data_IF_656741920193
#
_entry.id   IF_656741920193
#
_cell.length_a   1.000
_cell.length_b   1.000
_cell.length_c   1.000
_cell.angle_alpha   90.00
_cell.angle_beta   90.00
_cell.angle_gamma   90.00
#
_symmetry.space_group_name_H-M   'P 1'
#
loop_
_entity.id
_entity.type
_entity.pdbx_description
1 polymer ?
#
# COMPACT_ATOMS: atom_id res chain seq x y z
N UNK A 1 12.70 6.00 42.18
CA UNK A 1 12.14 7.16 40.71
C UNK A 1 13.37 6.91 39.94
N UNK A 2 13.17 6.34 38.89
CA UNK A 2 14.14 6.12 37.27
C UNK A 2 14.18 7.72 37.14
N UNK A 3 15.81 8.21 37.33
CA UNK A 3 16.02 9.16 36.74
C UNK A 3 16.24 9.12 35.44
N UNK A 4 16.00 9.17 34.72
CA UNK A 4 16.22 8.79 33.05
C UNK A 4 15.76 10.01 32.01
N UNK A 5 15.97 10.56 31.29
CA UNK A 5 15.81 11.39 30.52
C UNK A 5 15.37 10.47 28.79
N UNK A 6 14.45 10.46 28.51
CA UNK A 6 14.11 9.41 26.91
C UNK A 6 13.89 10.90 25.50
N UNK A 7 14.76 9.83 24.79
CA UNK A 7 15.36 11.14 23.87
C UNK A 7 14.33 11.19 22.33
N UNK A 8 13.53 11.84 22.09
CA UNK A 8 12.51 11.79 20.87
C UNK A 8 13.23 12.34 19.70
N UNK A 9 13.21 11.95 18.95
CA UNK A 9 13.77 12.73 17.19
C UNK A 9 12.38 12.29 16.41
N UNK A 10 11.77 13.66 16.23
CA UNK A 10 10.97 14.00 15.46
C UNK A 10 10.90 14.03 14.07
N UNK A 11 10.43 13.72 13.38
CA UNK A 11 10.66 13.92 11.83
C UNK A 11 9.34 14.09 10.98
N UNK A 12 8.53 15.12 10.72
CA UNK A 12 7.71 15.34 9.67
C UNK A 12 7.87 15.39 8.67
N UNK A 13 6.53 14.73 7.89
CA UNK A 13 6.71 15.67 6.68
C UNK A 13 6.32 17.04 6.08
N UNK A 14 6.48 17.23 4.93
CA UNK A 14 7.05 18.44 4.08
C UNK A 14 5.29 19.30 4.19
N UNK A 15 6.03 20.33 4.13
CA UNK A 15 5.10 21.76 4.21
C UNK A 15 6.00 22.92 4.36
N UNK A 16 5.30 24.11 4.40
CA UNK A 16 5.74 25.55 4.62
C UNK A 16 5.63 25.41 6.35
N UNK A 17 6.92 24.98 6.63
CA UNK A 17 6.92 24.44 8.09
C UNK A 17 7.67 25.82 8.80
N UNK A 18 8.23 26.35 8.02
CA UNK A 18 9.40 27.94 8.17
C UNK A 18 8.36 28.63 9.08
N UNK A 19 8.22 28.56 10.59
CA UNK A 19 7.68 29.30 11.25
C UNK A 19 6.13 28.79 11.65
N UNK A 20 6.07 27.48 11.33
CA UNK A 20 4.10 27.11 11.81
C UNK A 20 3.87 26.41 13.06
N UNK A 21 5.67 26.41 13.74
CA UNK A 21 5.68 26.45 15.31
C UNK A 21 5.28 24.31 15.67
N UNK A 22 4.81 23.68 14.64
CA UNK A 22 4.57 22.54 14.96
C UNK A 22 5.84 21.51 15.96
N UNK A 23 6.58 21.85 15.48
CA UNK A 23 8.00 20.97 16.80
C UNK A 23 7.17 21.69 18.19
N UNK A 24 6.93 22.46 18.66
CA UNK A 24 6.28 23.42 19.83
C UNK A 24 5.35 22.59 19.91
N UNK A 25 4.19 22.13 18.89
CA UNK A 25 2.73 21.57 19.45
C UNK A 25 3.52 20.10 19.52
N UNK A 26 3.84 19.02 18.98
CA UNK A 26 4.55 18.20 18.73
C UNK A 26 4.97 17.87 20.06
N UNK A 27 5.76 19.05 21.06
CA UNK A 27 6.58 18.57 22.14
C UNK A 27 5.68 18.64 22.94
N UNK A 28 4.47 19.78 23.25
CA UNK A 28 3.47 19.93 23.96
C UNK A 28 2.46 18.59 24.06
N UNK A 29 2.17 18.37 23.04
CA UNK A 29 1.38 16.88 22.82
C UNK A 29 1.78 15.75 23.32
N UNK A 30 2.96 15.36 23.09
CA UNK A 30 3.45 14.27 23.58
C UNK A 30 3.91 14.31 25.65
N UNK A 31 4.35 15.90 25.92
CA UNK A 31 4.18 16.00 26.92
C UNK A 31 3.02 15.88 27.56
N UNK A 32 1.17 15.99 27.18
CA UNK A 32 0.25 16.08 28.02
C UNK A 32 -0.06 14.76 28.04
N UNK A 33 0.56 13.95 26.56
CA UNK A 33 -0.15 12.67 26.47
C UNK A 33 0.72 11.66 27.30
N UNK A 34 1.93 11.83 27.74
CA UNK A 34 3.11 10.77 28.19
C UNK A 34 2.90 11.01 29.62
N UNK A 35 2.67 9.63 30.33
CA UNK A 35 2.54 9.61 31.44
C UNK A 35 3.18 10.02 32.54
N UNK A 36 2.98 10.54 33.73
CA UNK A 36 3.61 10.93 34.54
C UNK A 36 4.85 10.11 35.31
N UNK A 37 5.86 9.91 34.74
CA UNK A 37 6.62 8.77 35.21
C UNK A 37 8.03 8.79 36.05
N UNK A 38 8.53 10.75 36.34
CA UNK A 38 9.66 11.34 36.45
C UNK A 38 10.72 11.12 35.60
N UNK A 39 10.21 10.63 34.12
CA UNK A 39 11.20 10.64 33.57
C UNK A 39 10.88 11.70 32.44
N UNK A 40 12.13 12.40 32.06
CA UNK A 40 12.51 13.72 31.19
C UNK A 40 12.47 13.13 29.81
N UNK A 41 11.46 13.98 28.83
CA UNK A 41 11.78 14.31 27.38
C UNK A 41 12.15 15.28 26.71
N UNK A 42 13.39 14.95 26.31
CA UNK A 42 14.05 15.63 25.32
C UNK A 42 13.97 15.20 23.97
N UNK A 43 13.44 16.58 22.91
CA UNK A 43 13.58 16.57 21.75
C UNK A 43 14.33 16.95 20.58
N UNK A 44 14.82 16.26 19.47
CA UNK A 44 15.54 16.62 18.59
C UNK A 44 14.73 16.65 17.50
N UNK A 45 14.48 17.59 16.71
CA UNK A 45 13.88 17.72 15.01
C UNK A 45 14.55 17.63 13.58
N UNK A 46 14.30 17.37 12.72
CA UNK A 46 15.08 16.54 11.36
C UNK A 46 14.11 17.35 10.37
N UNK A 47 14.62 18.70 10.47
CA UNK A 47 14.02 18.88 8.79
C UNK A 47 14.77 18.67 7.36
N UNK A 48 14.07 18.44 6.13
CA UNK A 48 14.64 17.87 5.22
C UNK A 48 13.99 18.74 3.94
N UNK A 49 13.68 20.01 4.31
CA UNK A 49 12.69 20.94 3.25
C UNK A 49 13.52 21.46 2.11
N UNK A 50 15.01 21.78 2.82
CA UNK A 50 15.83 22.33 1.65
C UNK A 50 16.38 21.23 0.96
N UNK A 51 16.12 19.91 0.68
CA UNK A 51 16.27 18.30 0.23
C UNK A 51 15.32 18.87 -1.17
N UNK A 52 13.86 19.21 -0.92
CA UNK A 52 12.91 19.70 -1.99
C UNK A 52 12.21 20.95 -2.09
N UNK A 53 13.64 21.81 -1.80
CA UNK A 53 13.79 23.21 -2.39
C UNK A 53 13.69 23.68 -3.93
N UNK A 54 13.84 22.66 -4.69
CA UNK A 54 14.23 23.27 -6.22
C UNK A 54 12.91 22.53 -6.87
N UNK A 55 11.85 21.39 -6.29
CA UNK A 55 11.05 21.20 -6.78
C UNK A 55 10.06 21.66 -6.81
N UNK A 56 9.21 22.20 -7.91
CA UNK A 56 7.89 23.26 -8.66
C UNK A 56 7.32 22.42 -9.02
N UNK A 57 6.45 21.81 -8.05
CA UNK A 57 5.31 20.39 -8.67
C UNK A 57 4.51 21.48 -9.45
N UNK A 58 4.14 21.34 -10.60
CA UNK A 58 3.02 21.87 -11.48
C UNK A 58 1.60 21.63 -10.78
N UNK A 59 0.41 22.45 -10.93
CA UNK A 59 -0.65 21.67 -10.47
C UNK A 59 -1.49 20.77 -11.89
N UNK A 60 -0.63 20.23 -12.53
CA UNK A 60 -0.78 18.96 -13.23
C UNK A 60 -0.13 18.32 -12.63
N UNK A 61 1.27 17.85 -12.53
CA UNK A 61 1.81 16.84 -11.40
C UNK A 61 1.08 16.39 -10.22
N UNK A 62 0.25 17.12 -9.75
CA UNK A 62 0.01 16.97 -8.63
C UNK A 62 -1.31 16.43 -8.23
N UNK A 63 -2.37 16.65 -9.89
CA UNK A 63 -3.52 15.76 -9.95
C UNK A 63 -3.43 14.42 -10.37
N UNK A 64 -2.16 14.48 -11.47
CA UNK A 64 -1.85 12.86 -11.64
C UNK A 64 -1.23 12.37 -10.57
N UNK A 65 -0.88 13.03 -9.43
CA UNK A 65 -0.33 12.43 -8.04
C UNK A 65 -1.25 11.89 -7.53
N UNK A 66 -2.64 12.70 -6.97
CA UNK A 66 -4.06 12.23 -6.79
C UNK A 66 -4.34 11.10 -6.89
N UNK A 67 -4.40 11.05 -8.63
CA UNK A 67 -4.99 9.75 -9.29
C UNK A 67 -4.25 8.86 -9.03
N UNK A 68 -2.88 8.75 -9.21
CA UNK A 68 -2.19 7.97 -8.63
C UNK A 68 -1.75 7.04 -7.19
N UNK A 69 -2.20 8.18 -6.38
CA UNK A 69 -2.72 7.56 -4.61
C UNK A 69 -4.11 6.78 -4.80
N UNK A 70 -5.11 7.69 -5.16
CA UNK A 70 -6.44 7.04 -5.08
C UNK A 70 -6.28 6.10 -5.66
N UNK A 71 -6.09 5.92 -6.94
CA UNK A 71 -6.42 4.37 -7.56
C UNK A 71 -5.80 3.27 -6.86
N UNK A 72 -4.81 3.63 -6.25
CA UNK A 72 -3.94 2.32 -5.61
C UNK A 72 -4.28 2.37 -4.01
N UNK A 73 -5.23 3.09 -3.31
CA UNK A 73 -5.67 2.88 -2.18
C UNK A 73 -6.87 1.57 -2.01
N UNK A 74 -6.70 0.78 -1.17
CA UNK A 74 -7.49 -0.37 -0.60
C UNK A 74 -8.15 0.11 0.05
N UNK A 75 -8.10 0.92 0.67
CA UNK A 75 -9.47 2.15 1.55
C UNK A 75 -9.32 3.42 1.71
N UNK A 76 -9.85 4.00 1.13
CA UNK A 76 -10.18 5.88 1.22
C UNK A 76 -11.53 5.79 0.82
N UNK A 77 -12.25 6.41 1.40
CA UNK A 77 -13.87 6.96 1.42
C UNK A 77 -13.55 8.03 0.02
N UNK A 78 -12.92 8.00 -0.44
CA UNK A 78 -12.89 8.69 -2.19
C UNK A 78 -13.18 7.73 -3.09
N UNK A 79 -14.51 7.57 -3.01
CA UNK A 79 -15.36 6.06 -3.67
C UNK A 79 -16.19 6.83 -4.01
N UNK A 80 -16.70 8.36 -4.27
CA UNK A 80 -17.55 8.99 -4.72
C UNK A 80 -17.35 10.11 -5.14
N UNK A 81 -17.84 10.59 -6.79
CA UNK A 81 -17.19 11.94 -7.19
C UNK A 81 -16.30 12.60 -7.77
N UNK A 82 -15.90 12.12 -9.05
CA UNK A 82 -15.57 13.10 -9.98
C UNK A 82 -15.60 14.21 -9.73
N UNK A 83 -16.77 14.87 -9.03
CA UNK A 83 -16.12 16.66 -8.70
C UNK A 83 -15.36 16.86 -7.29
N UNK A 84 -15.20 15.80 -6.54
CA UNK A 84 -14.22 16.03 -5.11
C UNK A 84 -12.85 16.77 -5.95
N UNK A 85 -12.22 16.49 -7.14
CA UNK A 85 -10.69 16.58 -7.30
C UNK A 85 -10.63 18.27 -7.33
N UNK A 86 -11.57 19.03 -7.82
CA UNK A 86 -11.54 20.75 -7.57
C UNK A 86 -11.57 20.89 -6.08
N UNK A 87 -12.74 20.12 -5.22
CA UNK A 87 -12.38 20.24 -3.80
C UNK A 87 -11.86 19.72 -3.00
N UNK A 88 -10.52 19.10 -3.32
CA UNK A 88 -9.34 18.60 -3.27
C UNK A 88 -8.75 19.67 -2.04
N UNK A 89 -8.43 20.07 -0.71
CA UNK A 89 -7.90 21.41 -0.32
C UNK A 89 -5.93 20.84 -0.73
N UNK A 90 -5.80 22.49 -1.16
CA UNK A 90 -4.25 22.95 -1.49
C UNK A 90 -3.38 22.10 -0.95
N UNK A 91 -3.70 21.53 0.73
CA UNK A 91 -2.81 20.74 1.73
C UNK A 91 -3.05 19.19 1.03
N UNK A 92 -3.81 19.00 0.56
CA UNK A 92 -3.63 16.85 0.31
C UNK A 92 -3.11 17.16 -1.13
N UNK A 93 -3.39 18.53 -1.94
CA UNK A 93 -2.72 18.40 -3.63
C UNK A 93 -0.96 18.67 -3.19
N UNK A 94 -0.78 19.21 -2.26
CA UNK A 94 0.32 19.51 -2.11
C UNK A 94 1.18 18.11 -1.62
N UNK A 95 0.77 17.14 -0.35
CA UNK A 95 1.16 16.37 0.28
C UNK A 95 1.67 14.77 -0.78
N UNK A 96 0.56 14.99 -1.84
CA UNK A 96 0.43 14.09 -2.93
C UNK A 96 1.07 13.87 -3.98
N UNK A 97 1.57 15.43 -4.17
CA UNK A 97 2.54 15.66 -5.20
C UNK A 97 4.25 15.18 -4.36
N UNK A 98 4.14 15.63 -3.57
CA UNK A 98 5.56 15.47 -2.80
C UNK A 98 5.73 13.70 -2.50
N UNK A 99 4.78 13.08 -2.14
CA UNK A 99 4.83 12.01 -2.28
C UNK A 99 5.41 11.36 -3.22
N UNK A 100 4.42 11.58 -4.62
CA UNK A 100 4.64 10.93 -5.92
C UNK A 100 6.14 11.41 -6.48
N UNK A 101 6.27 12.95 -5.81
CA UNK A 101 7.91 13.22 -6.49
C UNK A 101 9.07 12.43 -5.73
N UNK A 102 8.92 12.53 -4.42
CA UNK A 102 10.17 11.59 -3.64
C UNK A 102 10.05 9.77 -4.07
N UNK A 103 8.95 9.64 -4.44
CA UNK A 103 8.86 8.02 -4.89
C UNK A 103 9.88 7.71 -6.31
N UNK A 104 9.57 8.83 -6.98
CA UNK A 104 10.32 8.85 -7.94
C UNK A 104 11.48 9.27 -8.54
N UNK A 105 12.29 10.01 -7.22
CA UNK A 105 13.43 10.66 -7.15
C UNK A 105 14.12 9.91 -6.44
N UNK A 106 15.50 9.03 -7.17
CA UNK A 106 16.67 8.34 -6.09
C UNK A 106 17.14 8.91 -5.40
N UNK A 107 17.60 10.27 -5.71
CA UNK A 107 18.37 11.09 -5.47
C UNK A 107 17.93 11.56 -4.09
N UNK A 108 16.77 12.02 -4.07
CA UNK A 108 15.81 12.61 -2.82
C UNK A 108 15.87 11.45 -1.74
N UNK A 109 15.65 10.05 -2.52
CA UNK A 109 15.84 9.36 -1.30
C UNK A 109 16.77 8.65 -0.74
N UNK A 110 18.00 8.86 -1.24
CA UNK A 110 19.53 8.91 -1.02
C UNK A 110 19.58 10.54 -0.39
N UNK A 111 19.55 11.63 -0.44
CA UNK A 111 20.04 12.32 0.42
C UNK A 111 19.48 12.70 1.78
N UNK A 112 17.49 12.63 2.02
CA UNK A 112 16.67 12.13 3.03
C UNK A 112 17.15 10.58 3.64
N UNK A 113 17.31 10.14 3.29
CA UNK A 113 18.20 8.63 3.78
C UNK A 113 19.49 8.84 4.61
N UNK A 114 20.63 9.79 3.66
CA UNK A 114 21.91 9.96 4.53
C UNK A 114 21.48 11.12 5.97
N UNK A 115 20.58 11.71 5.57
CA UNK A 115 19.92 13.11 6.45
C UNK A 115 19.54 12.23 8.15
N UNK A 116 18.38 11.07 7.79
CA UNK A 116 17.88 10.46 8.94
C UNK A 116 18.97 9.56 9.49
N UNK A 117 19.53 8.93 8.94
CA UNK A 117 20.94 7.55 9.32
C UNK A 117 21.60 8.96 10.06
N UNK A 118 22.63 9.69 9.52
CA UNK A 118 23.01 10.56 10.68
C UNK A 118 22.57 11.22 11.56
N UNK A 119 21.32 11.52 11.43
CA UNK A 119 20.67 12.17 13.25
C UNK A 119 20.19 11.16 13.72
N UNK A 120 20.23 9.46 13.41
CA UNK A 120 19.95 8.77 14.24
C UNK A 120 21.07 8.32 15.19
N UNK A 121 22.24 8.33 14.19
CA UNK A 121 23.57 7.82 14.99
C UNK A 121 24.18 9.22 16.03
N UNK A 122 24.05 10.29 15.71
CA UNK A 122 24.01 11.58 16.61
C UNK A 122 23.36 11.56 17.62
N UNK A 123 22.19 11.58 17.37
CA UNK A 123 20.70 11.86 18.48
C UNK A 123 21.34 10.07 19.55
N UNK A 124 21.20 9.30 18.79
CA UNK A 124 20.63 7.92 19.59
C UNK A 124 19.43 7.97 20.58
N UNK A 125 18.68 8.19 19.46
CA UNK A 125 17.23 8.32 20.01
C UNK A 125 16.87 6.76 21.01
N UNK A 126 15.91 7.16 21.93
CA UNK A 126 15.30 6.04 22.42
C UNK A 126 13.85 5.74 21.40
N UNK A 127 13.05 6.91 20.85
CA UNK A 127 11.96 6.63 20.35
C UNK A 127 12.01 7.75 19.14
N UNK A 128 11.75 7.32 17.67
CA UNK A 128 11.51 7.84 16.58
C UNK A 128 10.72 7.93 16.51
N UNK A 129 9.70 9.18 16.13
CA UNK A 129 8.04 9.82 15.61
C UNK A 129 8.20 10.39 13.96
N UNK A 130 7.40 10.09 13.45
CA UNK A 130 7.50 9.78 12.10
C UNK A 130 6.22 10.53 11.54
N UNK A 131 5.89 11.19 10.67
CA UNK A 131 4.04 11.67 11.03
C UNK A 131 4.81 11.89 8.73
N UNK A 132 3.14 11.43 8.15
CA UNK A 132 2.92 11.76 6.54
C UNK A 132 4.49 11.16 5.82
N UNK A 133 4.86 11.59 5.41
CA UNK A 133 6.13 11.83 4.45
C UNK A 133 7.22 11.64 4.86
N UNK A 134 7.68 11.92 6.38
CA UNK A 134 8.42 11.72 7.21
C UNK A 134 8.47 10.51 7.47
N UNK A 135 7.19 9.54 7.77
CA UNK A 135 7.01 8.14 7.67
C UNK A 135 7.72 7.35 6.52
N UNK A 136 7.94 8.08 5.29
CA UNK A 136 8.52 7.20 4.16
C UNK A 136 9.58 7.30 3.99
N UNK A 137 10.17 8.45 4.67
CA UNK A 137 11.77 8.96 4.54
C UNK A 137 12.57 8.42 5.67
N UNK A 138 11.82 7.99 6.46
CA UNK A 138 12.40 7.18 7.79
C UNK A 138 12.43 5.66 7.41
N UNK A 139 11.38 5.13 6.99
CA UNK A 139 10.81 3.68 6.82
C UNK A 139 12.66 3.83 5.73
N UNK A 140 12.34 4.11 4.44
CA UNK A 140 13.62 4.00 3.82
C UNK A 140 14.74 4.20 4.19
N UNK A 141 14.83 4.63 4.96
CA UNK A 141 16.30 4.83 5.78
C UNK A 141 16.21 3.85 6.64
N UNK A 142 15.36 3.49 7.00
CA UNK A 142 15.60 2.17 7.64
C UNK A 142 15.87 0.88 7.87
N UNK A 143 14.98 0.47 6.04
CA UNK A 143 14.65 -0.46 5.58
C UNK A 143 15.81 -0.78 4.66
N UNK A 144 16.45 0.17 4.76
CA UNK A 144 17.76 0.19 3.44
C UNK A 144 19.07 -0.19 4.55
N UNK A 145 19.93 -0.89 3.18
CA UNK A 145 21.56 -1.67 3.56
C UNK A 145 22.29 -0.76 4.76
N UNK A 146 21.94 0.56 4.47
CA UNK A 146 23.20 1.22 4.86
C UNK A 146 22.86 1.82 6.54
N UNK A 147 21.98 0.92 6.87
CA UNK A 147 21.33 0.71 8.15
C UNK A 147 21.82 -0.34 9.13
N UNK A 148 22.48 -1.34 7.80
CA UNK A 148 23.29 -2.09 8.56
C UNK A 148 24.33 -2.03 9.24
N UNK A 149 25.22 -0.42 8.73
CA UNK A 149 25.93 -0.05 9.50
C UNK A 149 26.30 -0.23 10.85
N UNK A 150 27.54 -0.61 11.56
CA UNK A 150 27.90 -1.51 13.23
C UNK A 150 26.94 -0.21 13.97
N UNK A 151 27.22 1.16 13.98
CA UNK A 151 26.95 2.33 14.57
C UNK A 151 25.16 2.41 14.80
N UNK A 152 24.85 2.71 13.28
CA UNK A 152 23.20 2.97 13.36
C UNK A 152 22.74 1.68 13.51
N UNK A 153 22.91 0.80 13.35
CA UNK A 153 21.93 -0.78 14.00
C UNK A 153 21.76 -0.53 15.15
N UNK A 154 23.00 -0.50 16.12
CA UNK A 154 23.44 -0.20 17.44
C UNK A 154 22.41 0.96 18.00
N UNK A 155 22.52 1.59 17.30
CA UNK A 155 21.58 3.27 17.80
C UNK A 155 20.02 2.96 17.38
N UNK A 156 19.70 2.24 16.09
CA UNK A 156 18.44 1.91 16.23
C UNK A 156 17.91 0.38 16.92
N UNK A 157 18.70 -0.33 16.85
CA UNK A 157 18.63 -1.54 17.46
C UNK A 157 17.55 -1.05 19.24
N UNK A 158 17.74 -0.13 19.71
CA UNK A 158 16.99 0.71 20.57
C UNK A 158 15.27 0.78 20.51
N UNK A 159 16.05 2.34 19.62
CA UNK A 159 14.28 2.85 19.04
C UNK A 159 13.31 2.20 19.33
N UNK A 160 12.09 2.83 19.64
CA UNK A 160 11.36 2.59 19.65
C UNK A 160 10.45 3.65 18.28
N UNK A 161 10.08 3.08 16.85
CA UNK A 161 9.70 3.70 15.78
C UNK A 161 8.08 3.72 16.18
N UNK A 162 7.50 5.18 15.71
CA UNK A 162 6.13 5.18 16.07
C UNK A 162 6.17 6.20 14.42
N UNK A 163 5.12 5.54 13.77
CA UNK A 163 4.63 6.35 12.19
C UNK A 163 2.91 6.79 12.34
N UNK A 164 2.62 7.62 12.07
CA UNK A 164 1.65 7.84 11.66
C UNK A 164 1.31 8.50 10.64
N UNK A 165 -0.47 9.04 10.27
CA UNK A 165 -0.84 9.27 9.36
C UNK A 165 0.14 8.79 8.15
N UNK A 166 0.75 7.89 7.99
CA UNK A 166 1.85 6.76 6.88
C UNK A 166 0.95 6.81 5.39
N UNK A 167 1.59 6.97 4.56
CA UNK A 167 0.83 6.77 3.22
C UNK A 167 1.79 5.00 2.94
N UNK A 168 2.47 4.58 4.13
CA UNK A 168 3.22 3.19 3.49
C UNK A 168 1.95 2.52 3.78
N UNK A 169 1.50 2.17 3.83
CA UNK A 169 0.22 1.37 3.49
C UNK A 169 -0.21 1.20 1.92
N UNK A 170 -0.12 2.42 1.05
CA UNK A 170 -0.81 2.94 0.21
C UNK A 170 -0.01 1.95 -0.58
N UNK A 171 -0.66 1.40 -1.65
CA UNK A 171 -0.07 0.27 -2.76
C UNK A 171 1.03 0.72 -3.67
N UNK A 172 0.66 2.17 -4.51
CA UNK A 172 1.09 2.73 -5.08
C UNK A 172 2.88 3.23 -4.30
N UNK A 173 2.86 3.92 -3.39
CA UNK A 173 4.30 3.96 -2.15
C UNK A 173 4.47 2.72 -2.33
N UNK A 174 3.53 1.56 -1.46
CA UNK A 174 4.64 0.48 -1.45
C UNK A 174 5.37 0.07 -2.87
N UNK A 175 4.94 -0.51 -3.87
CA UNK A 175 5.42 -0.30 -5.09
C UNK A 175 6.19 -0.08 -5.74
N UNK A 176 6.70 1.54 -4.89
CA UNK A 176 7.71 2.31 -5.79
C UNK A 176 8.71 2.42 -4.38
N UNK A 177 8.30 1.98 -3.50
CA UNK A 177 9.55 2.24 -2.28
C UNK A 177 10.10 1.19 -1.91
N UNK A 178 9.46 -0.08 -2.05
CA UNK A 178 9.82 -1.04 -1.38
C UNK A 178 9.24 -2.53 -2.15
N UNK A 179 9.43 -2.17 -3.91
CA UNK A 179 8.85 -3.11 -4.77
C UNK A 179 7.58 -3.97 -3.93
N UNK A 180 6.98 -3.16 -3.38
CA UNK A 180 6.04 -3.79 -3.30
C UNK A 180 5.28 -4.50 -1.85
N UNK A 181 6.71 -4.91 -1.26
CA UNK A 181 6.81 -5.54 0.19
C UNK A 181 7.74 -5.10 1.24
N UNK A 182 6.88 -4.90 2.50
CA UNK A 182 7.56 -4.08 3.76
C UNK A 182 8.38 -5.03 4.33
N UNK A 183 9.76 -4.44 4.86
CA UNK A 183 10.92 -5.78 5.42
C UNK A 183 11.08 -5.23 6.32
N UNK A 184 11.19 -5.85 7.46
CA UNK A 184 11.71 -6.02 8.78
C UNK A 184 13.16 -5.13 8.79
N UNK A 185 12.34 -4.17 10.15
CA UNK A 185 13.08 -3.35 10.23
C UNK A 185 14.33 -3.60 11.44
N UNK A 186 15.43 -3.29 11.68
CA UNK A 186 16.46 -3.45 13.03
C UNK A 186 15.80 -2.54 13.92
N UNK A 187 14.80 -2.30 14.49
CA UNK A 187 14.32 -1.43 15.68
C UNK A 187 13.58 -2.49 16.79
N UNK A 188 14.35 -1.84 17.69
CA UNK A 188 12.91 -2.48 19.12
C UNK A 188 11.60 -2.66 19.21
N UNK A 189 10.62 -1.91 18.49
CA UNK A 189 9.32 -1.84 17.91
C UNK A 189 9.36 -0.81 17.42
N UNK A 190 8.30 -0.83 16.29
CA UNK A 190 7.54 -0.74 15.46
C UNK A 190 5.61 -0.56 15.94
N UNK A 191 5.44 0.79 15.82
CA UNK A 191 3.96 1.22 16.30
C UNK A 191 3.42 1.99 15.11
N UNK A 192 2.25 1.60 14.33
CA UNK A 192 2.32 2.17 13.39
C UNK A 192 0.22 2.71 14.19
N UNK A 193 0.59 4.01 13.79
CA UNK A 193 -1.01 4.61 14.20
C UNK A 193 -1.83 5.02 13.10
N UNK A 194 -2.92 4.26 12.72
CA UNK A 194 -3.34 4.45 11.99
C UNK A 194 -5.38 4.96 12.17
N UNK A 195 -5.44 6.17 11.34
CA UNK A 195 -6.89 6.67 11.63
C UNK A 195 -7.84 6.07 10.23
N UNK A 196 -8.75 5.50 10.80
CA UNK A 196 -9.48 5.39 8.97
C UNK A 196 -10.10 6.75 8.35
N UNK A 197 -10.55 7.84 9.18
CA UNK A 197 -10.73 8.50 8.69
C UNK A 197 -9.66 9.46 7.93
N UNK A 198 -8.68 9.25 8.33
CA UNK A 198 -7.62 10.45 7.63
C UNK A 198 -7.30 10.83 6.21
N UNK A 199 -7.42 11.67 5.37
CA UNK A 199 -7.99 11.84 4.02
C UNK A 199 -6.85 11.54 3.39
N UNK A 200 -5.52 11.80 3.60
CA UNK A 200 -4.41 11.97 3.19
C UNK A 200 -3.50 10.68 2.74
N UNK A 201 -4.40 10.14 2.05
CA UNK A 201 -4.24 8.63 1.22
C UNK A 201 -3.12 7.38 2.27
N UNK A 202 -3.94 7.59 3.60
CA UNK A 202 -3.16 6.29 4.70
C UNK A 202 -3.86 4.62 4.10
N UNK A 203 -3.27 4.07 4.34
CA UNK A 203 -3.54 2.73 4.44
C UNK A 203 -3.09 2.03 5.40
N UNK A 204 -3.89 1.18 6.17
CA UNK A 204 -3.72 -0.04 7.10
C UNK A 204 -2.47 -0.62 6.74
N UNK A 205 -1.59 -1.12 7.31
CA UNK A 205 -0.24 -2.05 7.21
C UNK A 205 -0.63 -3.37 8.04
N UNK A 206 -0.49 -4.44 6.88
CA UNK A 206 -0.33 -5.92 8.08
C UNK A 206 0.83 -6.46 7.73
N UNK A 207 1.76 -6.96 8.51
CA UNK A 207 2.67 -7.11 8.74
C UNK A 207 2.29 -8.56 9.77
N UNK A 208 2.06 -9.55 9.57
CA UNK A 208 1.47 -10.64 10.43
C UNK A 208 3.12 -11.42 11.55
N UNK A 209 3.98 -11.31 10.50
CA UNK A 209 5.43 -12.49 10.89
C UNK A 209 6.61 -11.27 11.05
N UNK A 210 6.07 -10.20 11.85
CA UNK A 210 6.53 -8.89 12.38
C UNK A 210 6.30 -8.65 13.42
N UNK A 211 7.16 -9.45 14.83
CA UNK A 211 6.58 -9.48 16.59
C UNK A 211 6.86 -8.06 16.39
N UNK A 212 7.74 -7.47 15.67
CA UNK A 212 8.08 -6.10 16.89
C UNK A 212 7.37 -4.85 16.06
N UNK A 213 6.71 -5.41 14.90
CA UNK A 213 5.15 -4.40 14.58
C UNK A 213 3.64 -4.81 15.38
N UNK A 214 3.20 -3.01 15.14
CA UNK A 214 2.02 -3.48 15.37
C UNK A 214 1.26 -2.42 15.19
N UNK A 215 0.16 -2.69 14.52
CA UNK A 215 -0.97 -1.04 14.43
C UNK A 215 -2.37 -0.71 15.30
N UNK A 216 -2.08 0.17 15.61
CA UNK A 216 -3.34 0.89 16.93
C UNK A 216 -4.03 1.85 15.55
N UNK A 217 -5.28 1.54 16.10
CA UNK A 217 -6.24 2.24 15.55
C UNK A 217 -6.43 3.08 16.41
N UNK A 218 -6.32 4.64 15.41
CA UNK A 218 -6.32 5.81 16.20
C UNK A 218 -7.49 6.93 15.43
N UNK A 219 -9.13 6.41 16.14
CA UNK A 219 -9.66 7.01 15.25
C UNK A 219 -10.03 8.78 15.65
N UNK A 220 -10.11 10.03 14.72
CA UNK A 220 -10.70 10.86 15.02
C UNK A 220 -10.79 11.67 14.01
N UNK A 221 -12.16 12.13 14.01
CA UNK A 221 -12.89 12.98 13.12
C UNK A 221 -12.95 14.70 13.23
N UNK A 222 -11.65 15.04 13.18
CA UNK A 222 -11.85 16.46 13.42
C UNK A 222 -12.06 17.24 12.70
N UNK A 223 -13.06 17.97 12.82
CA UNK A 223 -13.54 19.21 11.85
C UNK A 223 -12.61 20.39 10.94
N UNK A 224 -11.17 19.60 11.24
CA UNK A 224 -9.89 19.85 10.17
C UNK A 224 -10.71 19.18 8.70
N UNK A 225 -10.10 20.00 7.77
CA UNK A 225 -10.05 19.18 6.49
C UNK A 225 -9.89 17.92 5.93
N UNK A 226 -8.69 17.14 6.75
CA UNK A 226 -7.95 16.48 6.10
C UNK A 226 -7.68 15.09 7.21
N UNK A 227 -8.49 15.61 9.29
CA UNK A 227 -8.18 14.32 9.33
C UNK A 227 -6.70 13.96 9.73
N UNK A 228 -5.77 14.60 9.66
CA UNK A 228 -4.20 14.21 9.51
C UNK A 228 -3.38 14.77 10.62
N UNK A 229 -3.66 16.05 11.75
CA UNK A 229 -3.16 16.15 12.62
C UNK A 229 -2.39 15.62 13.54
N UNK A 230 -1.24 15.76 13.78
CA UNK A 230 0.05 15.25 14.50
C UNK A 230 -0.59 14.75 15.53
N UNK A 231 -1.04 15.78 15.91
CA UNK A 231 -1.07 16.08 17.87
C UNK A 231 -2.55 15.36 18.22
N UNK A 232 -3.45 14.85 16.97
CA UNK A 232 -4.68 14.49 17.74
C UNK A 232 -3.97 12.14 17.72
N UNK A 233 -3.39 12.25 16.56
CA UNK A 233 -2.99 11.19 16.57
C UNK A 233 -2.12 10.95 18.11
N UNK A 234 -1.16 11.63 18.52
CA UNK A 234 -0.21 11.48 19.53
C UNK A 234 -1.18 11.64 20.90
N UNK A 235 -2.07 12.39 21.33
CA UNK A 235 -3.07 12.57 22.36
C UNK A 235 -3.97 11.21 22.23
N UNK A 236 -4.12 10.48 21.26
CA UNK A 236 -5.16 9.34 20.99
C UNK A 236 -5.20 8.94 22.48
N UNK A 237 -6.24 8.87 23.07
CA UNK A 237 -6.32 7.18 24.17
C UNK A 237 -5.74 5.80 23.81
N UNK A 238 -6.03 5.61 22.38
CA UNK A 238 -5.22 4.66 22.10
C UNK A 238 -3.58 4.54 22.06
N UNK A 239 -3.15 5.57 21.66
CA UNK A 239 -2.17 5.78 21.32
C UNK A 239 -1.33 5.82 22.97
N UNK A 240 -1.80 6.49 23.85
CA UNK A 240 -1.58 6.65 24.96
C UNK A 240 -1.39 4.99 26.24
N UNK A 241 -2.37 4.67 25.80
CA UNK A 241 -2.61 2.92 26.67
C UNK A 241 -1.40 2.15 25.44
N UNK A 242 -1.51 1.52 24.15
CA UNK A 242 -0.92 1.11 23.31
C UNK A 242 0.69 1.44 23.28
N UNK A 243 1.26 2.93 23.33
CA UNK A 243 2.26 3.17 23.14
C UNK A 243 3.29 4.21 24.18
N UNK A 244 2.76 4.96 24.87
CA UNK A 244 3.26 5.76 25.23
C UNK A 244 3.25 4.98 27.35
N UNK A 245 1.85 4.51 27.38
CA UNK A 245 2.56 4.14 29.06
C UNK A 245 3.23 2.54 28.82
N UNK A 246 3.36 1.66 27.66
CA UNK A 246 4.43 0.50 27.33
C UNK A 246 5.73 1.15 27.82
N UNK A 247 5.85 2.34 26.66
CA UNK A 247 7.36 3.02 26.95
C UNK A 247 7.74 3.59 28.00
N UNK A 248 6.95 4.16 28.88
CA UNK A 248 7.29 4.62 30.01
C UNK A 248 7.48 3.53 31.43
N UNK A 249 6.99 2.48 30.65
CA UNK A 249 6.53 1.19 32.21
C UNK A 249 7.95 0.30 31.57
N UNK A 250 8.33 0.30 30.13
CA UNK A 250 9.55 -0.87 30.22
C UNK A 250 10.98 -0.39 30.98
N UNK A 251 11.15 1.13 31.26
CA UNK A 251 12.22 1.13 32.35
C UNK A 251 12.27 0.37 33.70
N UNK A 252 11.06 -0.32 34.16
CA UNK A 252 11.07 -0.63 35.41
C UNK A 252 11.30 -2.59 35.55
N UNK A 253 11.08 -2.86 34.28
CA UNK A 253 11.25 -4.24 34.15
C UNK A 253 12.85 -4.91 34.91
N UNK A 254 13.53 -4.32 35.27
CA UNK A 254 14.60 -4.92 36.09
C UNK A 254 14.46 -4.97 37.19
N UNK A 255 13.69 -4.43 38.05
CA UNK A 255 12.86 -4.85 39.01
C UNK A 255 12.19 -5.14 39.86
N UNK A 256 10.88 -5.60 39.27
CA UNK A 256 9.71 -5.89 40.20
C UNK A 256 9.56 -7.85 39.61
N UNK A 257 10.03 -8.69 40.57
CA UNK A 257 9.14 -9.87 40.26
C UNK A 257 8.35 -10.70 41.05
N UNK A 258 7.68 -9.96 40.55
CA UNK A 258 6.04 -9.51 41.36
C UNK A 258 4.61 -9.65 40.48
N UNK A 259 4.11 -10.32 40.32
CA UNK A 259 2.44 -10.92 40.22
C UNK A 259 1.81 -9.88 39.31
N UNK A 260 1.30 -9.62 37.79
CA UNK A 260 0.15 -9.87 37.07
C UNK A 260 -0.79 -11.23 37.38
N UNK A 261 -1.59 -11.23 37.34
CA UNK A 261 -2.69 -12.34 37.23
C UNK A 261 -2.61 -12.26 35.63
N UNK A 262 -2.18 -13.11 34.96
CA UNK A 262 -2.16 -13.47 33.99
C UNK A 262 -3.19 -14.49 33.77
N UNK A 263 -4.56 -14.00 33.46
CA UNK A 263 -5.57 -14.50 32.67
C UNK A 263 -5.22 -14.34 31.41
N UNK A 264 -3.46 -14.37 31.07
CA UNK A 264 -3.48 -14.78 29.46
C UNK A 264 -3.82 -16.16 28.99
N UNK A 265 -4.71 -16.69 28.78
CA UNK A 265 -5.06 -17.86 27.85
C UNK A 265 -3.24 -17.98 27.28
N UNK A 266 -3.14 -18.89 28.13
CA UNK A 266 -1.65 -19.91 27.19
C UNK A 266 -2.85 -20.74 26.32
N UNK A 267 -3.00 -20.32 25.57
CA UNK A 267 -3.31 -20.46 23.57
C UNK A 267 -1.69 -21.51 23.60
N UNK A 268 -1.78 -22.98 24.94
CA UNK A 268 -1.10 -24.16 23.94
C UNK A 268 -1.23 -24.04 22.52
N UNK A 269 -0.05 -24.00 21.21
CA UNK A 269 0.46 -23.95 20.44
C UNK A 269 -0.24 -25.55 19.31
N UNK A 270 -1.66 -25.15 19.73
CA UNK A 270 -2.67 -26.28 19.04
C UNK A 270 -2.25 -26.20 17.48
N UNK A 271 -1.19 -27.31 17.37
CA UNK A 271 -1.18 -26.98 15.73
C UNK A 271 -2.08 -26.14 15.10
N UNK A 272 -2.78 -25.19 14.69
CA UNK A 272 -3.84 -24.44 13.54
C UNK A 272 -3.54 -24.69 12.99
N UNK A 273 -4.52 -26.09 12.51
CA UNK A 273 -4.67 -26.45 11.14
C UNK A 273 -4.28 -25.55 9.95
N UNK A 274 -3.87 -25.19 9.04
CA UNK A 274 -3.61 -24.18 7.90
C UNK A 274 -5.41 -24.10 7.23
N UNK A 275 -5.42 -22.82 7.68
CA UNK A 275 -6.63 -22.42 7.00
C UNK A 275 -7.06 -22.06 5.90
N UNK A 276 -8.09 -23.00 4.84
CA UNK A 276 -7.79 -22.99 3.30
C UNK A 276 -9.34 -22.25 3.13
N UNK A 277 -9.14 -21.43 2.36
CA UNK A 277 -10.53 -19.92 1.78
C UNK A 277 -10.04 -19.86 0.30
N UNK A 278 -11.44 -20.14 -0.17
CA UNK A 278 -11.23 -19.76 -1.85
C UNK A 278 -12.40 -18.50 -2.15
N UNK A 279 -12.00 -17.89 -2.92
CA UNK A 279 -13.52 -16.93 -3.51
C UNK A 279 -13.12 -17.56 -5.03
N UNK A 280 -14.42 -17.82 -5.10
CA UNK A 280 -14.47 -17.94 -6.67
C UNK A 280 -15.62 -17.00 -7.57
N UNK A 281 -15.22 -16.61 -8.48
CA UNK A 281 -15.87 -15.13 -8.98
C UNK A 281 -16.43 -15.53 -10.50
N UNK A 282 -17.73 -15.39 -11.32
CA UNK A 282 -18.01 -15.77 -12.30
C UNK A 282 -19.07 -15.04 -12.89
N UNK A 283 -18.68 -14.70 -14.45
CA UNK A 283 -19.50 -13.64 -14.61
C UNK A 283 -19.84 -13.82 -15.93
N UNK A 284 -21.43 -14.20 -16.20
CA UNK A 284 -22.23 -14.61 -18.05
C UNK A 284 -23.01 -13.62 -18.12
N UNK A 285 -23.55 -12.53 -17.52
CA UNK A 285 -25.02 -12.02 -17.35
C UNK A 285 -24.33 -10.35 -17.55
N UNK A 286 -23.32 -10.36 -18.23
CA UNK A 286 -22.74 -9.01 -18.13
C UNK A 286 -24.25 -8.16 -18.97
N UNK A 287 -24.20 -6.03 -18.20
CA UNK A 287 -25.07 -5.77 -18.86
C UNK A 287 -25.83 -5.57 -20.33
N UNK A 288 -24.04 -5.43 -21.33
CA UNK A 288 -24.15 -5.74 -22.50
C UNK A 288 -24.48 -6.85 -23.00
N UNK A 289 -25.63 -6.67 -23.73
CA UNK A 289 -25.94 -8.19 -24.71
C UNK A 289 -24.84 -8.86 -24.95
N UNK A 290 -24.00 -8.08 -26.10
CA UNK A 290 -22.92 -8.28 -27.37
C UNK A 290 -21.90 -9.31 -26.12
N UNK A 291 -21.66 -8.56 -24.90
CA UNK A 291 -20.60 -8.97 -24.11
C UNK A 291 -21.03 -10.22 -23.26
N UNK A 292 -22.31 -10.76 -23.47
CA UNK A 292 -22.34 -11.86 -22.31
C UNK A 292 -21.62 -13.24 -22.94
N UNK A 293 -21.17 -13.59 -21.86
CA UNK A 293 -20.43 -15.24 -21.80
C UNK A 293 -21.48 -16.24 -21.59
N UNK A 294 -20.72 -17.56 -22.10
CA UNK A 294 -21.48 -18.66 -21.47
C UNK A 294 -20.25 -19.40 -20.64
N UNK A 295 -20.72 -20.20 -19.59
CA UNK A 295 -20.13 -21.18 -18.89
C UNK A 295 -18.95 -20.57 -17.84
N UNK A 296 -18.96 -19.01 -17.48
CA UNK A 296 -17.89 -18.80 -16.50
C UNK A 296 -18.15 -19.45 -14.98
N UNK A 297 -19.77 -18.60 -14.92
CA UNK A 297 -20.45 -19.59 -13.77
C UNK A 297 -21.17 -21.16 -13.53
N UNK A 298 -20.66 -21.75 -15.09
CA UNK A 298 -20.47 -23.15 -14.73
C UNK A 298 -19.03 -23.95 -13.92
N UNK A 299 -18.38 -23.14 -15.02
CA UNK A 299 -16.43 -23.25 -14.54
C UNK A 299 -16.59 -22.65 -13.28
N UNK A 300 -17.24 -21.80 -12.22
CA UNK A 300 -16.79 -21.49 -10.31
C UNK A 300 -17.60 -22.85 -10.15
N UNK A 301 -18.70 -23.28 -10.74
CA UNK A 301 -19.03 -24.25 -9.84
C UNK A 301 -18.54 -25.77 -10.00
N UNK A 302 -17.45 -25.78 -10.81
CA UNK A 302 -16.68 -26.98 -11.06
C UNK A 302 -15.47 -27.15 -10.24
N UNK A 303 -15.19 -25.82 -10.15
CA UNK A 303 -13.90 -25.54 -9.37
C UNK A 303 -14.52 -25.79 -7.83
N UNK A 304 -15.14 -24.61 -7.73
CA UNK A 304 -16.05 -25.32 -6.08
C UNK A 304 -16.14 -26.80 -5.91
N UNK A 305 -16.37 -27.66 -6.80
CA UNK A 305 -16.16 -29.11 -6.52
C UNK A 305 -14.70 -29.53 -6.71
N UNK A 306 -14.04 -29.62 -7.10
CA UNK A 306 -12.76 -29.36 -7.28
C UNK A 306 -12.22 -29.09 -5.72
N UNK A 307 -11.87 -27.95 -5.19
CA UNK A 307 -11.55 -27.65 -3.89
C UNK A 307 -12.16 -28.31 -2.68
N UNK A 308 -13.44 -28.33 -2.93
CA UNK A 308 -14.23 -29.51 -2.00
C UNK A 308 -13.11 -31.02 -1.87
N UNK A 309 -13.01 -31.68 -2.87
CA UNK A 309 -12.77 -32.87 -3.06
C UNK A 309 -10.84 -32.69 -2.79
N UNK A 310 -10.72 -31.65 -3.36
CA UNK A 310 -9.00 -31.40 -2.27
C UNK A 310 -8.95 -30.71 -0.78
N UNK A 311 -9.92 -31.03 -0.44
CA UNK A 311 -10.28 -30.46 0.89
C UNK A 311 -10.82 -29.23 1.85
N UNK A 312 -11.06 -28.00 0.51
CA UNK A 312 -11.71 -26.81 0.86
C UNK A 312 -12.98 -27.19 2.14
N UNK A 313 -13.26 -26.65 2.78
CA UNK A 313 -14.31 -26.56 3.73
C UNK A 313 -15.53 -25.73 2.80
N UNK A 314 -16.43 -26.41 2.65
CA UNK A 314 -17.79 -25.56 1.76
C UNK A 314 -18.10 -24.58 2.28
N UNK A 315 -17.88 -24.38 3.74
CA UNK A 315 -18.30 -23.05 3.84
C UNK A 315 -17.23 -21.61 4.21
N UNK A 316 -15.82 -22.04 4.03
CA UNK A 316 -14.97 -21.54 3.61
C UNK A 316 -14.35 -21.17 1.76
N UNK A 317 -15.70 -21.85 1.24
CA UNK A 317 -15.86 -20.83 -0.47
C UNK A 317 -16.60 -20.20 -0.53
N UNK A 318 -16.01 -18.48 -0.86
CA UNK A 318 -17.53 -18.09 -1.47
C UNK A 318 -17.33 -17.93 -2.64
N UNK A 319 -18.82 -17.31 -3.17
CA UNK A 319 -19.08 -17.25 -4.46
C UNK A 319 -19.11 -15.80 -4.76
N UNK A 320 -19.11 -15.48 -5.70
CA UNK A 320 -19.57 -14.18 -6.60
C UNK A 320 -20.35 -14.37 -7.79
N UNK A 321 -21.01 -14.07 -8.62
CA UNK A 321 -21.52 -14.45 -9.07
C UNK A 321 -22.80 -13.30 -10.26
N UNK A 322 -22.56 -12.96 -11.65
CA UNK A 322 -23.10 -11.89 -12.68
C UNK A 322 -23.33 -10.57 -11.72
N UNK A 323 -24.56 -10.23 -11.62
CA UNK A 323 -25.02 -8.46 -11.07
C UNK A 323 -24.69 -8.74 -10.04
N UNK A 324 -23.89 -9.60 -9.02
CA UNK A 324 -23.02 -9.33 -7.39
C UNK A 324 -21.74 -9.25 -7.84
N UNK A 325 -21.14 -9.88 -8.99
CA UNK A 325 -19.83 -9.28 -9.08
C UNK A 325 -19.81 -8.43 -9.17
N UNK A 326 -19.78 -6.88 -9.03
CA UNK A 326 -19.53 -5.40 -8.95
C UNK A 326 -17.84 -5.52 -8.60
N UNK A 327 -17.65 -4.58 -9.00
CA UNK A 327 -16.40 -3.69 -8.66
C UNK A 327 -16.15 -4.02 -7.02
N UNK A 328 -16.95 -3.26 -6.88
CA UNK A 328 -17.14 -3.59 -4.56
C UNK A 328 -17.27 -4.86 -4.09
N UNK A 329 -18.22 -5.59 -5.22
CA UNK A 329 -18.82 -6.89 -4.60
C UNK A 329 -17.43 -8.09 -4.89
N UNK A 330 -16.59 -8.10 -5.34
CA UNK A 330 -15.31 -8.83 -5.77
C UNK A 330 -14.38 -8.54 -4.43
N UNK A 331 -14.48 -6.87 -4.56
CA UNK A 331 -12.99 -6.43 -4.10
C UNK A 331 -13.41 -6.53 -2.14
N UNK A 332 -14.71 -6.71 -1.78
CA UNK A 332 -14.97 -6.79 -0.60
C UNK A 332 -14.88 -8.42 -0.07
N UNK A 333 -15.05 -9.60 -1.31
CA UNK A 333 -14.49 -10.86 -0.97
C UNK A 333 -13.06 -11.03 -1.59
N UNK A 334 -12.29 -10.47 -1.65
CA UNK A 334 -10.68 -10.58 -2.11
C UNK A 334 -10.56 -9.82 -0.77
N UNK A 335 -10.83 -9.01 0.30
CA UNK A 335 -10.44 -8.61 1.26
C UNK A 335 -10.78 -9.43 2.72
N UNK A 336 -11.69 -9.98 2.12
CA UNK A 336 -12.64 -11.20 3.44
C UNK A 336 -11.66 -12.60 2.87
N UNK A 337 -10.74 -12.83 1.40
CA UNK A 337 -10.21 -13.90 1.59
C UNK A 337 -8.46 -13.37 2.17
N UNK A 338 -7.88 -12.64 1.72
CA UNK A 338 -7.04 -12.08 2.66
C UNK A 338 -6.34 -11.72 3.61
N UNK A 339 -7.69 -11.49 4.28
CA UNK A 339 -8.06 -11.35 5.82
C UNK A 339 -7.52 -12.05 7.07
N UNK A 340 -6.92 -11.24 8.21
CA UNK A 340 -6.01 -12.24 8.81
C UNK A 340 -5.15 -13.55 8.66
N UNK A 341 -4.54 -12.86 7.51
CA UNK A 341 -3.48 -13.89 6.61
C UNK A 341 -2.68 -14.57 7.94
N UNK A 342 -2.22 -15.47 7.73
CA UNK A 342 -1.78 -16.81 8.92
C UNK A 342 -0.37 -17.89 7.82
N UNK A 343 0.76 -17.87 8.60
CA UNK A 343 1.43 -18.74 8.42
C UNK A 343 0.87 -19.88 7.73
N UNK A 344 1.57 -20.81 6.22
CA UNK A 344 0.50 -22.26 6.03
C UNK A 344 -0.77 -21.83 5.43
N UNK A 345 -1.72 -20.74 5.40
CA UNK A 345 -2.98 -20.56 4.89
C UNK A 345 -2.47 -21.13 3.38
N UNK A 346 -3.73 -21.89 2.96
CA UNK A 346 -3.99 -22.05 1.51
C UNK A 346 -5.23 -20.93 0.97
N UNK A 347 -4.92 -20.07 -0.08
CA UNK A 347 -5.79 -19.43 -0.53
C UNK A 347 -5.87 -19.72 -1.81
N UNK A 348 -7.14 -19.48 -2.50
CA UNK A 348 -7.16 -20.04 -3.85
C UNK A 348 -8.47 -18.13 -4.14
N UNK A 349 -7.86 -17.72 -5.57
CA UNK A 349 -8.79 -16.95 -5.91
C UNK A 349 -8.84 -17.26 -7.14
N UNK A 350 -9.98 -17.68 -7.74
CA UNK A 350 -10.35 -17.71 -9.47
C UNK A 350 -11.20 -16.91 -9.67
N UNK A 351 -11.52 -17.05 -11.55
CA UNK A 351 -12.12 -15.68 -11.70
C UNK A 351 -12.26 -16.27 -13.05
N UNK A 352 -13.46 -15.93 -13.69
CA UNK A 352 -13.97 -16.48 -14.77
C UNK A 352 -15.05 -15.08 -15.43
N UNK A 353 -14.57 -14.38 -16.61
CA UNK A 353 -15.22 -13.68 -17.37
C UNK A 353 -14.18 -13.43 -17.74
N UNK A 354 -14.56 -11.69 -18.33
CA UNK A 354 -13.62 -10.71 -19.25
C UNK A 354 -12.49 -9.81 -18.40
N UNK A 355 -12.04 -10.14 -19.41
CA UNK A 355 -10.45 -9.11 -19.34
C UNK A 355 -10.49 -7.77 -19.97
N UNK A 356 -9.67 -6.52 -19.83
CA UNK A 356 -9.70 -5.45 -20.49
C UNK A 356 -8.09 -4.90 -20.01
N UNK A 357 -7.76 -4.20 -21.36
CA UNK A 357 -6.60 -2.91 -21.24
C UNK A 357 -7.11 -1.84 -21.28
N UNK A 358 -6.45 -1.20 -20.34
CA UNK A 358 -7.01 0.43 -20.20
C UNK A 358 -5.33 1.18 -20.57
N UNK A 359 -5.28 2.27 -21.42
CA UNK A 359 -4.22 2.54 -21.50
C UNK A 359 -4.59 4.31 -20.33
N UNK A 360 -2.80 4.21 -19.79
CA UNK A 360 -3.27 4.93 -18.89
C UNK A 360 -2.54 6.62 -18.62
N UNK A 361 -2.55 7.29 -18.44
CA UNK A 361 -1.91 8.63 -18.45
C UNK A 361 -1.00 8.87 -17.55
N UNK A 362 0.30 8.74 -18.14
CA UNK A 362 1.65 8.73 -17.58
C UNK A 362 2.24 10.15 -16.57
N UNK A 363 3.27 10.30 -16.60
CA UNK A 363 3.47 11.99 -15.93
C UNK A 363 4.37 12.49 -16.65
N UNK A 364 3.95 12.87 -17.92
CA UNK A 364 3.22 13.98 -18.84
C UNK A 364 1.65 13.79 -19.82
N UNK A 365 1.30 13.24 -18.93
CA UNK A 365 -0.31 13.21 -19.18
C UNK A 365 -0.47 12.61 -20.57
N UNK A 366 0.60 12.00 -20.83
CA UNK A 366 0.27 11.18 -22.10
C UNK A 366 0.00 9.71 -21.66
N UNK A 367 -0.70 8.91 -23.00
CA UNK A 367 -0.73 7.64 -22.39
C UNK A 367 0.48 6.87 -22.96
N UNK A 368 0.81 6.61 -21.95
CA UNK A 368 2.63 5.37 -21.88
C UNK A 368 2.72 4.25 -21.64
N UNK A 369 1.68 3.73 -20.96
CA UNK A 369 1.97 2.21 -20.37
C UNK A 369 0.13 2.03 -20.19
N UNK A 370 -0.01 0.25 -20.74
CA UNK A 370 -1.85 -0.09 -20.42
C UNK A 370 -1.28 -0.94 -18.99
N UNK A 371 -2.55 -0.36 -18.58
CA UNK A 371 -2.98 -1.27 -17.31
C UNK A 371 -3.65 -2.68 -17.71
N UNK A 372 -3.60 -3.57 -17.45
CA UNK A 372 -4.45 -5.28 -17.11
C UNK A 372 -5.74 -5.04 -16.20
N UNK A 373 -6.42 -5.68 -16.63
CA UNK A 373 -7.86 -4.83 -15.45
C UNK A 373 -8.97 -6.00 -15.58
N UNK A 374 -9.07 -6.63 -14.66
CA UNK A 374 -10.93 -7.68 -14.46
C UNK A 374 -11.92 -6.59 -15.07
N UNK A 375 -12.75 -7.20 -15.99
CA UNK A 375 -14.05 -6.62 -15.85
C UNK A 375 -15.16 -7.18 -14.86
N UNK A 376 -15.52 -6.34 -13.88
CA UNK A 376 -16.73 -6.52 -13.29
C UNK A 376 -18.39 -6.66 -14.09
N UNK A 377 -18.88 -6.64 -13.41
CA UNK A 377 -20.39 -6.48 -13.76
C UNK A 377 -21.26 -5.24 -14.04
N UNK A 378 -20.35 -4.19 -13.52
CA UNK A 378 -20.75 -3.20 -13.53
C UNK A 378 -19.86 -1.96 -14.01
N UNK A 379 -18.48 -2.86 -14.65
CA UNK A 379 -17.55 -2.13 -15.68
C UNK A 379 -17.96 -1.24 -17.04
N UNK A 380 -17.69 0.02 -16.70
CA UNK A 380 -17.91 0.84 -17.95
C UNK A 380 -17.16 2.04 -18.42
N UNK A 381 -15.70 1.13 -18.03
CA UNK A 381 -14.44 1.83 -18.45
C UNK A 381 -13.92 2.63 -17.74
N UNK A 382 -13.99 3.22 -16.35
CA UNK A 382 -13.73 4.22 -15.18
C UNK A 382 -12.93 3.04 -14.76
N UNK A 383 -11.75 3.46 -14.25
CA UNK A 383 -11.06 2.93 -13.14
C UNK A 383 -11.62 2.98 -12.05
N UNK A 384 -12.60 3.45 -11.67
CA UNK A 384 -13.69 2.89 -10.17
C UNK A 384 -14.35 1.15 -10.32
N UNK A 385 -14.43 1.61 -12.00
CA UNK A 385 -15.45 -0.04 -12.01
C UNK A 385 -14.82 -0.96 -12.37
N UNK A 386 -13.20 -0.50 -11.96
CA UNK A 386 -12.16 -1.29 -13.33
C UNK A 386 -11.65 -2.35 -11.47
N UNK A 387 -11.04 -3.56 -11.90
CA UNK A 387 -10.39 -4.01 -10.71
C UNK A 387 -8.90 -3.97 -11.45
N UNK A 388 -7.65 -3.10 -11.04
CA UNK A 388 -6.40 -3.52 -12.02
C UNK A 388 -5.82 -4.09 -11.09
N UNK A 389 -4.49 -5.53 -11.38
CA UNK A 389 -3.73 -5.62 -11.40
C UNK A 389 -3.08 -5.42 -9.98
N UNK A 390 -2.80 -3.91 -10.17
CA UNK A 390 -2.15 -3.10 -8.77
C UNK A 390 -2.79 -2.91 -7.59
N UNK A 391 -4.37 -3.11 -7.68
CA UNK A 391 -4.72 -3.27 -6.25
C UNK A 391 -5.30 -4.57 -5.55
N UNK A 392 -4.71 -5.56 -7.18
CA UNK A 392 -4.88 -7.09 -6.48
C UNK A 392 -3.56 -7.01 -5.99
N UNK A 393 -2.87 -6.87 -6.68
CA UNK A 393 -1.28 -6.44 -6.02
C UNK A 393 -0.94 -6.27 -4.38
N UNK A 394 -1.37 -5.65 -4.01
CA UNK A 394 -1.66 -4.43 -2.69
C UNK A 394 -2.26 -5.15 -1.68
N UNK A 395 -3.31 -6.38 -2.41
CA UNK A 395 -3.98 -7.25 -1.24
C UNK A 395 -3.12 -8.12 -0.77
N UNK A 396 -2.41 -8.58 -1.98
CA UNK A 396 -1.70 -9.78 -1.56
C UNK A 396 -0.18 -9.88 -1.00
N UNK A 397 0.49 -8.12 -1.35
CA UNK A 397 1.81 -8.02 -1.66
C UNK A 397 2.50 -8.23 -0.31
N UNK A 398 1.55 -8.22 0.92
CA UNK A 398 1.91 -7.74 2.88
C UNK A 398 1.74 -9.85 3.06
N UNK A 399 0.86 -10.74 2.01
CA UNK A 399 0.95 -12.23 2.81
C UNK A 399 2.06 -12.70 3.49
N UNK A 400 1.98 -13.49 4.81
CA UNK A 400 3.36 -14.19 5.32
C UNK A 400 4.13 -14.91 3.86
N UNK A 401 5.13 -14.76 4.24
CA UNK A 401 5.71 -15.88 3.32
C UNK A 401 5.39 -17.18 3.34
N UNK A 402 5.12 -17.83 3.84
CA UNK A 402 4.80 -19.03 4.11
C UNK A 402 3.42 -19.54 3.59
N UNK A 403 2.39 -18.16 3.25
CA UNK A 403 1.18 -18.39 2.82
C UNK A 403 1.10 -19.33 1.09
N UNK A 404 0.35 -19.66 0.94
CA UNK A 404 0.38 -20.20 -0.58
C UNK A 404 -1.02 -19.78 -1.25
N UNK A 405 -0.87 -18.51 -2.05
CA UNK A 405 -1.99 -17.76 -3.18
C UNK A 405 -1.39 -18.80 -4.04
N UNK A 406 -3.18 -19.17 -4.56
CA UNK A 406 -3.36 -19.57 -5.60
C UNK A 406 -4.02 -19.08 -6.45
N UNK A 407 -3.81 -17.96 -7.82
CA UNK A 407 -4.19 -17.04 -8.23
C UNK A 407 -4.48 -17.61 -10.26
N UNK A 408 -6.10 -17.90 -10.18
CA UNK A 408 -6.52 -18.62 -11.50
C UNK A 408 -7.29 -17.67 -12.51
N UNK A 409 -6.56 -17.22 -13.57
CA UNK A 409 -7.47 -16.39 -14.36
C UNK A 409 -8.23 -16.54 -15.53
N UNK A 410 -9.03 -17.03 -15.67
CA UNK A 410 -9.75 -17.44 -17.00
C UNK A 410 -10.17 -16.37 -17.57
N UNK A 411 -9.71 -15.32 -17.55
CA UNK A 411 -10.28 -14.08 -18.75
C UNK A 411 -8.92 -13.90 -19.81
N UNK A 412 -9.37 -13.39 -20.95
CA UNK A 412 -8.19 -13.08 -21.78
C UNK A 412 -8.35 -11.85 -22.16
N UNK A 413 -7.58 -11.12 -23.07
CA UNK A 413 -7.02 -9.79 -23.77
C UNK A 413 -6.48 -10.39 -24.67
N UNK A 414 -6.08 -11.67 -25.62
CA UNK A 414 -5.49 -12.25 -26.49
C UNK A 414 -6.21 -11.68 -28.06
N UNK A 415 -5.57 -10.91 -28.61
CA UNK A 415 -6.27 -10.20 -29.75
C UNK A 415 -6.48 -11.65 -30.34
N UNK A 416 -7.41 -12.14 -31.35
CA UNK A 416 -7.53 -12.46 -32.92
C UNK A 416 -6.98 -13.92 -33.03
N UNK A 417 -6.97 -15.01 -32.52
CA UNK A 417 -6.65 -16.40 -32.95
C UNK A 417 -7.92 -17.03 -32.99
N UNK A 418 -8.91 -16.69 -33.57
CA UNK A 418 -10.20 -17.78 -33.48
C UNK A 418 -10.95 -18.17 -35.02
N UNK A 419 -10.47 -19.33 -35.52
CA UNK A 419 -11.44 -20.03 -36.39
C UNK A 419 -13.02 -19.82 -36.60
N UNK A 420 -13.44 -19.36 -37.42
CA UNK A 420 -15.70 -19.15 -37.61
C UNK A 420 -16.08 -20.32 -36.60
N UNK A 421 -16.43 -20.27 -34.78
CA UNK A 421 -16.78 -20.84 -34.45
C UNK A 421 -16.48 -21.50 -33.42
N UNK A 422 -15.40 -20.86 -32.29
CA UNK A 422 -14.63 -21.00 -31.30
C UNK A 422 -15.11 -19.93 -30.03
N UNK A 423 -14.84 -20.52 -28.87
CA UNK A 423 -15.79 -19.41 -27.85
C UNK A 423 -15.30 -18.13 -28.04
N UNK A 424 -16.58 -16.99 -27.65
CA UNK A 424 -16.20 -15.44 -28.00
C UNK A 424 -14.70 -15.30 -26.98
N UNK A 425 -14.66 -14.70 -27.68
CA UNK A 425 -13.49 -14.05 -26.97
C UNK A 425 -13.81 -13.45 -25.44
N UNK A 426 -13.19 -13.57 -24.82
CA UNK A 426 -13.11 -12.97 -23.26
C UNK A 426 -12.55 -11.66 -22.64
N UNK A 427 -12.08 -11.38 -24.02
CA UNK A 427 -11.82 -9.86 -24.16
C UNK A 427 -12.81 -8.80 -24.46
N UNK A 428 -12.80 -7.72 -23.81
CA UNK A 428 -13.70 -6.80 -24.27
C UNK A 428 -12.40 -5.24 -24.74
N UNK A 429 -13.24 -4.53 -26.24
CA UNK A 429 -12.48 -3.78 -26.48
C UNK A 429 -13.21 -2.31 -26.23
N UNK A 430 -11.83 -1.65 -26.36
CA UNK A 430 -12.61 -0.27 -25.40
C UNK A 430 -13.39 0.72 -26.61
N UNK A 431 -13.94 1.41 -25.89
CA UNK A 431 -15.01 2.26 -27.07
C UNK A 431 -13.64 3.38 -27.89
N UNK A 432 -14.37 4.30 -28.67
CA UNK A 432 -13.31 4.92 -29.79
C UNK A 432 -12.85 5.89 -28.69
N UNK A 433 -13.25 6.82 -27.45
CA UNK A 433 -12.43 7.63 -27.08
C UNK A 433 -11.13 7.34 -26.17
N UNK A 434 -11.58 6.35 -25.73
CA UNK A 434 -10.33 5.41 -25.03
C UNK A 434 -9.74 4.37 -25.83
N UNK A 435 -9.75 4.60 -27.21
CA UNK A 435 -9.30 3.66 -28.37
C UNK A 435 -8.15 5.07 -29.19
N UNK A 436 -8.74 6.18 -28.80
CA UNK A 436 -8.16 7.29 -29.43
C UNK A 436 -6.66 7.31 -28.69
N UNK A 437 -6.59 6.86 -27.43
CA UNK A 437 -5.33 6.99 -26.36
C UNK A 437 -4.21 5.98 -26.72
N UNK A 438 -4.35 4.76 -28.09
CA UNK A 438 -3.82 4.26 -28.17
C UNK A 438 -3.16 4.60 -29.26
N UNK A 439 -3.54 5.19 -30.03
CA UNK A 439 -3.10 6.04 -31.54
C UNK A 439 -2.23 7.38 -31.26
N UNK A 440 -2.05 7.39 -32.51
CA UNK A 440 -1.38 9.23 -32.28
C UNK A 440 -1.47 9.55 -34.23
N UNK A 441 -1.36 10.88 -34.24
CA UNK A 441 -1.58 10.95 -35.66
C UNK A 441 -0.13 11.14 -36.07
N UNK A 442 -0.04 10.95 -37.34
CA UNK A 442 1.51 10.60 -38.03
C UNK A 442 1.33 11.95 -39.33
N UNK A 443 1.73 12.69 -39.23
CA UNK A 443 1.69 13.89 -40.30
C UNK A 443 2.38 13.62 -41.80
N UNK A 444 3.51 13.04 -41.11
CA UNK A 444 4.42 12.37 -42.23
C UNK A 444 3.67 11.46 -43.20
N UNK A 445 2.88 10.61 -42.49
CA UNK A 445 2.23 9.62 -43.72
C UNK A 445 0.61 9.98 -43.68
N UNK A 446 -0.04 11.08 -43.03
CA UNK A 446 -1.38 11.49 -42.70
C UNK A 446 -2.12 10.02 -42.22
N UNK A 447 -1.49 9.61 -41.84
CA UNK A 447 -2.34 8.44 -40.97
C UNK A 447 -2.09 8.12 -39.66
N UNK A 448 -3.56 7.00 -38.81
CA UNK A 448 -3.50 7.43 -37.49
C UNK A 448 -2.49 6.06 -37.46
N UNK A 449 -1.50 6.17 -36.33
CA UNK A 449 -0.52 4.84 -35.96
C UNK A 449 -0.42 4.79 -35.01
N UNK A 450 -0.30 3.37 -34.26
CA UNK A 450 -0.25 2.72 -32.76
C UNK A 450 1.00 3.86 -32.22
N UNK A 451 0.65 4.04 -30.89
CA UNK A 451 1.58 4.72 -30.14
C UNK A 451 2.26 3.69 -29.49
N UNK A 452 3.48 3.74 -29.30
CA UNK A 452 4.91 3.27 -28.88
C UNK A 452 4.73 3.24 -26.91
N UNK A 453 4.07 2.12 -25.97
CA UNK A 453 3.73 1.88 -24.69
C UNK A 453 4.96 1.30 -24.33
N UNK A 454 5.72 1.38 -23.60
CA UNK A 454 6.90 0.55 -22.52
C UNK A 454 6.57 -0.61 -22.43
N UNK A 455 6.55 -1.67 -22.35
CA UNK A 455 6.24 -3.16 -21.53
C UNK A 455 7.03 -3.02 -20.31
N UNK A 456 6.14 -2.94 -19.41
CA UNK A 456 7.11 -2.92 -17.82
C UNK A 456 7.90 -4.16 -17.40
N UNK A 457 8.17 -5.04 -18.46
CA UNK A 457 8.68 -6.49 -18.09
C UNK A 457 9.36 -6.65 -19.66
N UNK A 458 10.27 -5.91 -19.93
CA UNK A 458 11.16 -6.64 -21.28
C UNK A 458 12.28 -7.71 -20.94
N UNK A 459 12.56 -8.02 -19.62
CA UNK A 459 13.26 -9.05 -18.89
C UNK A 459 12.86 -9.82 -18.98
N UNK A 460 11.40 -10.17 -19.14
CA UNK A 460 10.67 -11.37 -19.46
C UNK A 460 10.18 -11.87 -20.83
N UNK A 461 10.32 -10.98 -21.53
CA UNK A 461 10.27 -11.17 -23.16
C UNK A 461 11.02 -12.65 -23.64
N UNK A 462 11.33 -13.27 -24.64
CA UNK A 462 11.96 -14.43 -24.97
C UNK A 462 13.12 -13.77 -25.86
N UNK A 463 14.24 -13.81 -25.03
CA UNK A 463 15.59 -13.36 -25.47
C UNK A 463 15.75 -13.90 -26.70
N UNK A 464 16.45 -13.21 -28.07
CA UNK A 464 16.25 -13.86 -29.10
C UNK A 464 17.62 -15.46 -28.95
N UNK A 465 18.07 -16.09 -29.24
CA UNK A 465 18.82 -17.12 -28.88
C UNK A 465 20.42 -16.63 -28.90
N UNK A 466 20.32 -15.53 -29.88
CA UNK A 466 21.15 -14.54 -30.14
C UNK A 466 21.68 -13.58 -28.73
N UNK A 467 21.32 -12.77 -27.81
CA UNK A 467 20.84 -12.29 -26.78
C UNK A 467 21.47 -12.95 -25.87
N UNK A 468 20.82 -14.21 -25.71
CA UNK A 468 21.52 -15.45 -24.58
C UNK A 468 22.62 -15.89 -25.23
N UNK A 469 23.05 -15.81 -26.35
CA UNK A 469 24.64 -15.99 -26.50
C UNK A 469 25.86 -14.88 -26.29
N UNK A 470 25.48 -13.74 -26.28
CA UNK A 470 25.64 -12.57 -25.85
C UNK A 470 26.37 -12.10 -24.28
N UNK A 471 24.80 -12.40 -23.75
CA UNK A 471 25.11 -12.98 -22.19
C UNK A 471 25.91 -13.08 -21.60
N UNK A 472 25.75 -14.80 -22.14
CA UNK A 472 26.32 -15.69 -21.67
C UNK A 472 28.14 -15.50 -22.00
N UNK A 473 28.46 -15.32 -23.39
CA UNK A 473 29.70 -14.99 -23.66
C UNK A 473 30.59 -13.83 -23.71
N UNK A 474 29.60 -12.89 -23.50
CA UNK A 474 30.66 -11.76 -23.28
C UNK A 474 31.01 -11.35 -24.76
N UNK A 475 30.93 -11.47 -26.16
CA UNK A 475 30.98 -11.14 -27.24
C UNK A 475 30.16 -10.95 -28.69
#
# INVERSE_FOLDING_TARGET
>A
MADGTLKILGVHGLGNQQGSGWETKWTEAVRNAFPAAGIELSFEFVNYDDIFAGTELSGWEIAGAIFKLGLSGISAPFQHDRALIDEISDKIKWTAGYVVAWCNDEGFQAASRKRILDAVTDTQPDIVLAHSLGSLVTYNAFSHKDAEAEDVADAMGKVNYVTFGSQLGNAFVLGNLTNGRLQKLQVKSWRHLFNPFDKVFTAPIRLPDMPAFSQTETPFDDQDLLDHSAESYLQNRATIANVWVPIANAGDEGRSTARTLGLAPTRSAEKVRPRRKALLVGINEYPDEAQRLEGCVNDVYTMSAVLQDSGFPPDAIRVCLDQRATADGIMSRLKWLLDDPRPDDELVFYYSGHGARIPEYGKDFAPDRHIETLVPWDFDWTPERAIADSQIYGLYGQLPYDTRLLMIFDCCHSGGIHRAGGPKPRGISPPDDIRHREIKWDSATQMWVPRTFERLNEDFAPKSEEQRRIAFFGR
#
